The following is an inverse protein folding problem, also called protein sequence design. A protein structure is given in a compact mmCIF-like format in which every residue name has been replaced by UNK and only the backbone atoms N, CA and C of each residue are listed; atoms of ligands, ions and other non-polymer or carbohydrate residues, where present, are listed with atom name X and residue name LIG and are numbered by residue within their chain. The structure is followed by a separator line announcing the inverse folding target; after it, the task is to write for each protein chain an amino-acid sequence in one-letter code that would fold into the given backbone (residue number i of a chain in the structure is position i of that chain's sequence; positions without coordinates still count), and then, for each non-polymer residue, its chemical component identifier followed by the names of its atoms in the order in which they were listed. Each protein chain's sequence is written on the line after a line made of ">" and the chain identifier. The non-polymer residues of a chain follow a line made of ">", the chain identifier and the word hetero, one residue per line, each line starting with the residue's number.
data_IF_553459722923
#
_entry.id   IF_553459722923
#
_cell.length_a   1.000
_cell.length_b   1.000
_cell.length_c   1.000
_cell.angle_alpha   90.00
_cell.angle_beta   90.00
_cell.angle_gamma   90.00
#
_symmetry.space_group_name_H-M   'P 1'
#
loop_
_entity.id
_entity.type
_entity.pdbx_description
1 polymer ?
#
# COMPACT_ATOMS: atom_id res chain seq x y z
N UNK A 1 2.45 13.77 -10.51
CA UNK A 1 1.08 14.09 -9.73
C UNK A 1 0.53 12.72 -9.27
N UNK A 2 0.75 11.07 -9.56
CA UNK A 2 0.48 10.09 -9.32
C UNK A 2 1.67 9.68 -8.15
N UNK A 3 2.96 10.03 -8.23
CA UNK A 3 3.64 9.56 -7.40
C UNK A 3 3.33 10.99 -5.72
N UNK A 4 2.88 11.85 -5.70
CA UNK A 4 2.77 12.53 -4.67
C UNK A 4 1.39 11.80 -4.26
N UNK A 5 0.13 11.67 -4.87
CA UNK A 5 -0.98 11.34 -4.23
C UNK A 5 -0.81 10.07 -4.02
N UNK A 6 -0.22 9.05 -4.57
CA UNK A 6 0.73 7.53 -3.80
C UNK A 6 1.10 7.89 -2.17
N UNK A 7 2.13 8.21 -2.00
CA UNK A 7 2.85 8.71 -0.93
C UNK A 7 1.91 9.43 0.31
N UNK A 8 0.65 10.53 -0.76
CA UNK A 8 -0.07 10.69 0.50
C UNK A 8 -1.55 9.89 0.93
N UNK A 9 -1.72 9.45 -0.35
CA UNK A 9 -2.99 8.12 0.14
C UNK A 9 -2.45 7.10 1.36
N UNK A 10 -1.25 6.59 1.15
CA UNK A 10 -0.75 6.14 2.09
C UNK A 10 0.04 6.55 3.37
N UNK A 11 0.13 7.37 3.65
CA UNK A 11 0.82 7.92 4.63
C UNK A 11 -0.35 8.42 5.69
N UNK A 12 -1.27 9.36 5.12
CA UNK A 12 -2.13 10.39 5.70
C UNK A 12 -3.37 8.93 6.49
N UNK A 13 -4.06 8.48 6.25
CA UNK A 13 -4.76 7.47 7.05
C UNK A 13 -4.10 6.90 7.92
N UNK A 14 -3.02 6.14 7.79
CA UNK A 14 -2.06 6.02 8.77
C UNK A 14 -2.22 6.09 10.59
N UNK A 15 -2.16 7.65 10.19
CA UNK A 15 -2.28 8.75 11.45
C UNK A 15 -3.15 8.57 11.89
N UNK A 16 -4.63 8.35 11.55
CA UNK A 16 -6.13 8.16 12.11
C UNK A 16 -6.29 6.86 12.31
N UNK A 17 -5.83 5.90 11.62
CA UNK A 17 -6.35 4.27 12.42
C UNK A 17 -5.19 3.54 12.78
N UNK A 18 -4.07 4.45 13.40
CA UNK A 18 -2.82 3.75 14.24
C UNK A 18 -3.73 3.11 15.56
N UNK A 19 -4.53 4.41 16.14
CA UNK A 19 -5.39 4.19 17.65
C UNK A 19 -6.06 3.23 17.68
N UNK A 20 -7.07 3.29 16.55
CA UNK A 20 -7.84 2.44 16.90
C UNK A 20 -7.54 0.85 16.85
N UNK A 21 -6.54 0.75 15.87
CA UNK A 21 -6.07 -0.62 15.70
C UNK A 21 -5.53 -0.81 16.97
N UNK A 22 -4.70 -0.45 17.73
CA UNK A 22 -4.53 -0.52 18.69
C UNK A 22 -5.42 -1.76 19.46
N UNK A 23 -6.39 -1.45 19.78
CA UNK A 23 -7.46 -1.03 20.87
C UNK A 23 -8.03 -2.90 20.15
N UNK A 24 -7.64 -3.57 18.99
CA UNK A 24 -8.07 -4.60 18.39
C UNK A 24 -7.50 -5.73 19.26
N UNK A 25 -8.22 -6.51 19.59
CA UNK A 25 -7.63 -8.11 19.96
C UNK A 25 -7.12 -9.10 18.72
N UNK A 26 -7.81 -8.97 17.78
CA UNK A 26 -7.65 -9.22 16.59
C UNK A 26 -7.60 -8.11 15.64
N UNK A 27 -6.63 -8.03 14.41
CA UNK A 27 -6.37 -6.95 13.50
C UNK A 27 -6.98 -7.82 12.26
N UNK A 28 -7.12 -8.93 11.77
CA UNK A 28 -7.50 -10.02 10.63
C UNK A 28 -8.53 -9.51 10.23
N UNK A 29 -9.69 -9.29 11.02
CA UNK A 29 -10.95 -8.77 10.37
C UNK A 29 -10.95 -7.21 9.62
N UNK A 30 -10.30 -6.42 10.34
CA UNK A 30 -10.33 -5.10 9.48
C UNK A 30 -9.73 -5.29 8.57
N UNK A 31 -8.04 -6.16 8.32
CA UNK A 31 -7.36 -6.15 7.22
C UNK A 31 -8.27 -7.01 6.10
N UNK A 32 -8.87 -8.13 6.56
CA UNK A 32 -9.93 -8.88 5.71
C UNK A 32 -10.86 -7.98 4.86
N UNK A 33 -11.73 -7.49 5.70
CA UNK A 33 -13.27 -6.96 5.53
C UNK A 33 -12.53 -5.46 5.29
N UNK A 34 -12.38 -4.69 5.71
CA UNK A 34 -12.08 -3.36 5.59
C UNK A 34 -10.70 -3.12 4.31
N UNK A 35 -9.98 -3.64 4.20
CA UNK A 35 -9.34 -4.08 3.43
C UNK A 35 -9.36 -4.99 1.88
N UNK A 36 -10.54 -5.54 1.98
CA UNK A 36 -11.44 -5.78 0.63
C UNK A 36 -11.68 -4.61 0.34
N UNK A 37 -13.18 -3.62 0.78
CA UNK A 37 -13.69 -2.89 0.59
C UNK A 37 -12.89 -1.99 0.44
N UNK A 38 -11.83 -1.35 0.93
CA UNK A 38 -11.09 0.20 0.90
C UNK A 38 -9.55 -0.33 -0.14
N UNK A 39 -9.22 -1.37 -0.17
CA UNK A 39 -8.15 -0.99 -0.94
C UNK A 39 -8.18 -2.45 -2.04
N UNK A 40 -9.16 -3.54 -2.28
CA UNK A 40 -8.81 -4.40 -3.38
C UNK A 40 -10.14 -4.19 -4.22
N UNK A 41 -11.51 -3.66 -3.72
CA UNK A 41 -12.80 -3.28 -4.72
C UNK A 41 -12.42 -2.24 -5.72
N UNK A 42 -11.55 -0.92 -5.01
CA UNK A 42 -11.53 0.09 -5.94
C UNK A 42 -10.69 -0.12 -7.07
N UNK A 43 -9.92 -1.50 -7.42
CA UNK A 43 -8.64 -1.94 -8.37
C UNK A 43 -9.68 -2.19 -9.75
N UNK A 44 -11.31 -2.75 -8.78
CA UNK A 44 -12.13 -3.32 -10.09
C UNK A 44 -12.63 -2.27 -10.78
N UNK A 45 -12.44 -1.41 -10.63
CA UNK A 45 -13.26 0.09 -11.29
C UNK A 45 -11.74 0.34 -12.03
N UNK A 46 -11.15 0.35 -12.25
CA UNK A 46 -9.93 0.61 -13.26
C UNK A 46 -9.87 0.03 -14.69
N UNK A 47 -10.71 -1.16 -15.31
CA UNK A 47 -10.64 -1.60 -16.67
C UNK A 47 -11.86 -0.42 -16.75
N UNK A 48 -13.36 -0.42 -16.20
CA UNK A 48 -13.63 0.29 -16.49
C UNK A 48 -13.57 2.17 -16.97
N UNK A 49 -12.62 2.26 -16.69
CA UNK A 49 -11.65 3.82 -16.63
C UNK A 49 -11.09 3.93 -17.85
N UNK A 50 -10.41 2.37 -18.28
CA UNK A 50 -10.04 1.56 -19.87
C UNK A 50 -11.00 1.88 -21.13
N UNK A 51 -12.20 1.06 -20.36
CA UNK A 51 -12.94 1.12 -21.34
C UNK A 51 -14.21 2.35 -21.81
N UNK A 52 -13.84 3.22 -20.88
CA UNK A 52 -14.54 4.58 -21.16
C UNK A 52 -13.52 5.61 -21.95
N UNK A 53 -12.40 5.48 -21.91
CA UNK A 53 -11.04 5.83 -22.71
C UNK A 53 -11.63 6.24 -24.08
N UNK A 54 -12.02 5.32 -25.04
CA UNK A 54 -12.38 5.84 -26.40
C UNK A 54 -13.69 6.56 -26.28
N UNK A 55 -14.42 6.58 -25.40
CA UNK A 55 -15.76 7.43 -25.02
C UNK A 55 -15.69 8.97 -24.76
N UNK A 56 -14.68 9.31 -23.89
CA UNK A 56 -14.29 10.01 -23.40
C UNK A 56 -13.68 10.09 -22.11
N UNK A 57 -11.82 10.89 -22.87
CA UNK A 57 -11.24 11.19 -21.92
C UNK A 57 -11.10 11.73 -20.40
N UNK A 58 -11.91 12.49 -20.11
CA UNK A 58 -12.76 13.25 -19.08
C UNK A 58 -13.11 11.82 -17.70
N UNK A 59 -13.95 11.59 -18.45
CA UNK A 59 -14.54 10.24 -17.61
C UNK A 59 -13.73 8.95 -17.18
N UNK A 60 -12.40 9.02 -18.14
CA UNK A 60 -11.79 7.76 -18.04
C UNK A 60 -10.83 8.61 -16.85
N UNK A 61 -10.55 9.45 -16.91
CA UNK A 61 -9.03 9.95 -15.49
C UNK A 61 -10.47 10.41 -14.64
N UNK A 62 -11.42 10.58 -14.81
CA UNK A 62 -12.08 10.74 -13.14
C UNK A 62 -12.35 9.34 -12.42
N UNK A 63 -12.61 8.31 -13.61
CA UNK A 63 -12.94 7.06 -12.75
C UNK A 63 -11.26 6.29 -12.03
N UNK A 64 -10.11 6.60 -13.03
CA UNK A 64 -8.60 6.35 -12.95
C UNK A 64 -8.29 6.87 -11.47
N UNK A 65 -8.29 8.02 -11.48
CA UNK A 65 -8.17 9.17 -10.16
C UNK A 65 -8.90 8.31 -8.69
N UNK A 66 -10.07 8.55 -8.92
CA UNK A 66 -10.91 8.09 -8.27
C UNK A 66 -10.34 6.86 -7.50
N UNK A 67 -10.83 5.71 -8.30
CA UNK A 67 -10.70 4.20 -8.18
C UNK A 67 -9.01 4.26 -7.22
N UNK A 68 -7.67 5.01 -7.76
CA UNK A 68 -6.48 4.74 -7.81
C UNK A 68 -6.18 5.73 -6.29
N UNK A 69 -6.47 6.46 -6.01
CA UNK A 69 -6.98 7.74 -4.52
C UNK A 69 -7.71 6.87 -3.40
N UNK A 70 -8.92 6.22 -4.14
CA UNK A 70 -9.78 5.09 -3.11
C UNK A 70 -9.00 3.88 -2.52
N UNK A 71 -8.35 3.20 -3.55
CA UNK A 71 -7.29 2.33 -3.29
C UNK A 71 -6.15 2.69 -2.32
N UNK A 72 -5.27 3.46 -2.55
CA UNK A 72 -4.14 4.21 -1.61
C UNK A 72 -4.57 4.73 -0.64
N UNK A 73 -5.53 5.28 -0.40
CA UNK A 73 -6.38 5.66 0.57
C UNK A 73 -6.40 4.46 1.63
N UNK A 74 -7.32 3.60 1.12
CA UNK A 74 -7.78 2.12 1.56
C UNK A 74 -6.09 1.52 2.41
N UNK A 75 -5.54 1.44 1.73
CA UNK A 75 -4.58 0.62 1.84
C UNK A 75 -3.96 1.83 3.08
N UNK A 76 -3.36 2.85 3.11
CA UNK A 76 -2.49 3.40 4.07
C UNK A 76 -3.68 3.62 5.67
N UNK A 77 -5.42 3.24 5.40
CA UNK A 77 -5.70 2.80 6.58
C UNK A 77 -5.59 1.69 7.24
N UNK A 78 -5.66 0.40 6.10
CA UNK A 78 -5.36 -0.79 6.62
C UNK A 78 -4.08 -1.13 7.20
N UNK A 79 -2.86 -0.24 6.50
CA UNK A 79 -1.34 -0.49 6.75
C UNK A 79 -1.46 -0.90 8.41
N UNK A 80 -1.17 0.05 9.11
CA UNK A 80 -1.03 -0.11 11.08
C UNK A 80 -1.51 -1.79 11.15
N UNK A 81 -2.68 -1.89 10.86
CA UNK A 81 -3.79 -3.06 10.92
C UNK A 81 -2.87 -4.30 10.64
N UNK A 82 -2.34 -4.41 9.37
CA UNK A 82 -1.47 -5.39 8.52
C UNK A 82 -0.44 -5.44 9.27
N UNK A 83 0.43 -4.32 9.54
CA UNK A 83 1.89 -4.44 10.15
C UNK A 83 1.53 -5.51 11.45
N UNK A 84 0.76 -5.18 12.14
CA UNK A 84 0.55 -5.53 13.40
C UNK A 84 -0.02 -7.10 13.94
N UNK A 85 -0.94 -7.41 12.34
CA UNK A 85 -1.27 -8.97 12.42
C UNK A 85 0.12 -9.75 11.88
N UNK A 86 0.80 -9.16 11.04
CA UNK A 86 2.27 -10.12 10.74
C UNK A 86 3.16 -9.85 11.24
N UNK A 87 3.21 -8.90 12.43
CA UNK A 87 4.33 -8.90 13.88
C UNK A 87 4.05 -9.97 14.61
N UNK A 88 2.58 -10.27 14.78
CA UNK A 88 2.22 -11.29 15.72
C UNK A 88 2.00 -12.16 15.05
N UNK A 89 1.83 -12.59 14.16
CA UNK A 89 2.19 -14.04 12.99
C UNK A 89 3.27 -14.81 13.70
N UNK A 90 4.62 -14.11 13.85
CA UNK A 90 5.65 -14.33 13.05
C UNK A 90 7.16 -14.04 14.02
N UNK A 91 7.70 -14.94 14.78
CA UNK A 91 8.49 -14.24 16.30
C UNK A 91 9.46 -13.44 15.72
N UNK A 92 10.08 -12.61 16.71
CA UNK A 92 10.78 -11.54 16.46
C UNK A 92 11.94 -12.07 15.76
N UNK A 93 13.08 -13.10 15.90
CA UNK A 93 13.66 -13.36 15.36
C UNK A 93 13.90 -13.58 13.85
N UNK A 94 12.54 -13.84 13.33
CA UNK A 94 12.47 -14.51 12.18
C UNK A 94 11.42 -13.47 11.09
N UNK A 95 11.56 -12.42 11.71
CA UNK A 95 10.40 -11.35 10.66
C UNK A 95 11.54 -10.51 9.94
N UNK A 96 12.47 -10.12 10.17
CA UNK A 96 13.73 -10.11 9.32
C UNK A 96 14.06 -10.65 7.95
N UNK A 97 13.74 -12.02 8.58
CA UNK A 97 14.24 -12.85 6.92
C UNK A 97 12.97 -13.21 6.14
N UNK A 98 11.62 -12.77 7.20
CA UNK A 98 10.14 -13.56 6.13
C UNK A 98 10.06 -11.94 5.03
N UNK A 99 10.37 -10.83 6.09
CA UNK A 99 10.26 -9.81 5.15
C UNK A 99 11.54 -9.65 3.90
N UNK A 100 12.47 -9.88 4.31
CA UNK A 100 13.82 -9.80 3.22
C UNK A 100 13.14 -10.38 2.23
N UNK A 101 12.96 -11.85 2.09
CA UNK A 101 12.58 -12.99 1.25
C UNK A 101 10.78 -12.78 0.79
N UNK A 102 10.07 -12.02 1.48
CA UNK A 102 8.76 -11.58 0.80
C UNK A 102 9.23 -10.56 -0.09
N UNK A 103 10.27 -9.62 0.24
CA UNK A 103 10.66 -8.21 -0.93
C UNK A 103 11.39 -8.83 -1.98
N UNK A 104 12.29 -9.48 -2.09
CA UNK A 104 12.74 -10.67 -2.85
C UNK A 104 11.90 -11.24 -3.56
N UNK A 105 11.01 -12.34 -3.31
CA UNK A 105 10.14 -12.63 -4.22
C UNK A 105 9.25 -11.77 -4.88
N UNK A 106 8.76 -10.91 -3.72
CA UNK A 106 8.00 -9.96 -4.74
C UNK A 106 8.34 -9.22 -6.14
N UNK A 107 9.43 -8.42 -5.56
CA UNK A 107 10.30 -7.69 -6.73
C UNK A 107 10.73 -8.89 -8.11
N UNK A 108 11.21 -10.13 -7.76
CA UNK A 108 11.43 -10.85 -8.88
C UNK A 108 10.05 -11.31 -9.82
N UNK A 109 8.84 -11.57 -9.00
CA UNK A 109 7.84 -11.23 -9.78
C UNK A 109 7.23 -10.24 -10.08
N UNK A 110 7.67 -9.41 -9.69
CA UNK A 110 7.06 -8.16 -10.18
C UNK A 110 7.86 -7.52 -11.74
N UNK A 111 9.11 -7.49 -11.56
CA UNK A 111 9.88 -7.52 -12.92
C UNK A 111 8.99 -9.09 -14.08
N UNK A 112 8.39 -10.17 -13.92
CA UNK A 112 7.81 -10.64 -14.42
C UNK A 112 6.70 -10.09 -15.00
N UNK A 113 5.93 -9.65 -13.92
CA UNK A 113 4.63 -8.93 -14.38
C UNK A 113 4.86 -7.70 -15.01
N UNK A 114 5.86 -7.40 -15.14
CA UNK A 114 6.15 -5.37 -16.26
C UNK A 114 6.25 -6.18 -17.50
N UNK A 115 7.31 -7.16 -17.39
CA UNK A 115 7.46 -7.87 -18.63
C UNK A 115 6.07 -8.54 -19.37
N UNK A 116 5.10 -9.20 -18.96
CA UNK A 116 4.17 -9.59 -19.08
C UNK A 116 3.33 -8.47 -19.61
N UNK A 117 2.85 -7.57 -18.60
CA UNK A 117 2.01 -6.16 -19.02
C UNK A 117 2.69 -5.72 -19.93
N UNK A 118 4.13 -5.28 -20.54
CA UNK A 118 4.31 -4.74 -21.58
C UNK A 118 4.36 -5.40 -22.77
N UNK A 119 4.46 -6.79 -22.54
CA UNK A 119 3.95 -7.51 -23.85
C UNK A 119 1.94 -7.18 -23.99
N UNK A 120 1.33 -7.33 -23.65
CA UNK A 120 -0.01 -7.04 -23.26
C UNK A 120 -0.32 -5.50 -23.99
N UNK A 121 0.42 -4.65 -23.96
CA UNK A 121 0.31 -3.49 -24.39
C UNK A 121 0.77 -3.22 -25.49
N UNK A 122 1.62 -4.07 -26.45
CA UNK A 122 2.18 -4.44 -27.70
C UNK A 122 1.06 -4.81 -28.69
N UNK A 123 0.77 -6.04 -28.11
CA UNK A 123 0.16 -7.19 -28.59
C UNK A 123 -1.18 -6.76 -28.57
N UNK A 124 -1.81 -6.27 -28.14
CA UNK A 124 -3.76 -5.77 -27.93
C UNK A 124 -3.78 -4.57 -28.37
N UNK A 125 -5.13 -4.04 -29.08
CA UNK A 125 -5.30 -3.06 -29.46
C UNK A 125 -5.56 -2.30 -28.56
N UNK A 126 -5.58 -0.27 -28.30
CA UNK A 126 -6.37 0.17 -27.23
C UNK A 126 -7.55 -0.21 -27.44
N UNK A 127 -8.80 -0.07 -26.52
CA UNK A 127 -8.15 0.35 -25.20
C UNK A 127 -7.80 -1.05 -24.52
N UNK A 128 -8.37 -1.86 -25.23
CA UNK A 128 -8.18 -3.79 -24.82
C UNK A 128 -7.04 -4.27 -23.86
N UNK A 129 -5.72 -3.42 -24.38
CA UNK A 129 -4.43 -3.57 -23.69
C UNK A 129 -4.05 -3.33 -22.35
N UNK A 130 -4.97 -1.89 -21.98
CA UNK A 130 -5.20 -1.40 -20.43
C UNK A 130 -5.98 -2.22 -20.12
N UNK A 131 -7.23 -2.69 -20.37
CA UNK A 131 -8.48 -3.37 -19.92
C UNK A 131 -7.95 -4.47 -18.88
N UNK A 132 -7.03 -5.14 -20.08
CA UNK A 132 -6.43 -6.89 -19.80
C UNK A 132 -5.50 -6.49 -18.52
N UNK A 133 -4.54 -5.37 -18.17
CA UNK A 133 -3.35 -5.12 -17.77
C UNK A 133 -3.86 -4.85 -16.61
N UNK A 134 -4.98 -3.90 -16.35
CA UNK A 134 -5.68 -4.03 -15.13
C UNK A 134 -6.55 -4.91 -14.37
N UNK A 135 -7.25 -5.93 -14.91
CA UNK A 135 -7.90 -6.92 -14.52
C UNK A 135 -6.95 -8.15 -13.72
N UNK A 136 -5.38 -8.36 -14.90
CA UNK A 136 -4.51 -8.98 -13.92
C UNK A 136 -4.06 -8.07 -12.71
N UNK A 137 -3.99 -7.15 -12.48
CA UNK A 137 -3.67 -6.25 -11.14
C UNK A 137 -4.82 -6.40 -10.32
N UNK A 138 -6.12 -6.34 -11.00
CA UNK A 138 -7.37 -6.84 -9.79
C UNK A 138 -7.25 -8.00 -9.21
N UNK A 139 -7.35 -8.73 -10.19
CA UNK A 139 -6.97 -10.37 -10.17
C UNK A 139 -6.33 -10.88 -9.20
N UNK A 140 -4.80 -10.26 -9.14
CA UNK A 140 -3.87 -10.63 -8.71
C UNK A 140 -3.74 -10.50 -7.46
N UNK A 141 -4.31 -9.19 -6.78
CA UNK A 141 -4.53 -8.67 -5.53
C UNK A 141 -5.78 -9.37 -4.90
N UNK A 142 -6.94 -9.73 -5.76
CA UNK A 142 -7.88 -10.81 -4.77
C UNK A 142 -7.29 -11.66 -4.77
N UNK A 143 -6.69 -12.63 -5.07
CA UNK A 143 -5.64 -14.11 -5.04
C UNK A 143 -4.83 -13.73 -3.95
N UNK A 144 -4.33 -12.63 -3.82
CA UNK A 144 -3.19 -12.42 -2.53
C UNK A 144 -4.41 -12.19 -1.13
N UNK A 145 -5.20 -10.88 -1.27
CA UNK A 145 -6.63 -11.27 -0.44
C UNK A 145 -6.63 -13.16 0.17
N UNK A 146 -6.92 -13.46 -0.64
CA UNK A 146 -7.54 -14.91 -0.51
C UNK A 146 -6.63 -16.09 0.48
N UNK A 147 -5.50 -15.57 0.25
CA UNK A 147 -4.14 -16.15 1.08
C UNK A 147 -3.91 -15.84 2.32
N UNK A 148 -4.17 -14.28 2.36
CA UNK A 148 -4.27 -13.49 3.66
C UNK A 148 -5.01 -13.70 4.86
N UNK A 149 -6.28 -14.18 3.67
CA UNK A 149 -7.22 -14.63 4.56
C UNK A 149 -7.23 -15.78 5.31
N UNK A 150 -6.59 -17.04 4.87
CA UNK A 150 -6.02 -18.33 5.39
C UNK A 150 -4.80 -18.05 6.53
N UNK A 151 -4.30 -16.65 6.15
CA UNK A 151 -3.47 -16.93 8.21
C UNK A 151 -4.28 -16.48 9.13
N UNK A 152 -3.78 -17.73 10.22
CA UNK A 152 -4.48 -17.42 11.17
C UNK A 152 -3.22 -16.73 12.33
N UNK A 153 -3.94 -15.93 13.08
CA UNK A 153 -3.46 -14.36 13.74
C UNK A 153 -3.92 -15.41 15.21
N UNK A 154 -2.87 -14.91 15.87
CA UNK A 154 -3.30 -15.26 17.35
C UNK A 154 -3.73 -14.37 18.21
N UNK A 155 -4.99 -15.12 19.06
CA UNK A 155 -5.36 -13.67 19.56
C UNK A 155 -4.74 -13.14 21.02
N UNK A 156 -4.38 -11.75 20.98
CA UNK A 156 -3.60 -11.10 21.71
C UNK A 156 -4.68 -9.74 22.29
N UNK A 157 -4.60 -9.99 23.58
CA UNK A 157 -5.12 -9.09 24.42
C UNK A 157 -4.44 -7.62 24.01
N UNK A 158 -5.30 -6.50 23.69
CA UNK A 158 -4.71 -4.99 24.12
C UNK A 158 -4.00 -4.29 25.25
N UNK A 159 -2.94 -4.05 24.89
CA UNK A 159 -2.33 -3.42 26.40
C UNK A 159 -3.34 -2.71 27.70
N UNK A 160 -3.40 -2.75 28.42
CA UNK A 160 -4.35 -2.05 29.13
C UNK A 160 -4.88 -0.84 29.08
N UNK A 161 -3.44 0.21 28.73
CA UNK A 161 -3.52 1.62 28.32
C UNK A 161 -4.21 1.68 27.11
N UNK A 162 -4.07 0.63 26.05
CA UNK A 162 -5.15 1.43 24.23
C UNK A 162 -5.72 2.09 24.99
N UNK A 163 -6.82 1.76 25.41
CA UNK A 163 -7.82 2.46 25.75
C UNK A 163 -7.75 4.05 26.17
N UNK A 164 -6.74 4.00 26.73
CA UNK A 164 -6.60 5.80 27.06
C UNK A 164 -5.84 6.45 25.67
N UNK A 165 -5.01 5.50 24.84
CA UNK A 165 -4.40 6.23 23.47
C UNK A 165 -5.43 6.59 22.52
N UNK A 166 -6.20 8.07 22.64
CA UNK A 166 -7.14 8.99 22.36
C UNK A 166 -5.54 9.35 21.13
N UNK A 167 -5.78 8.86 20.15
CA UNK A 167 -5.11 9.71 18.74
C UNK A 167 -3.12 10.15 18.78
N UNK A 168 -3.12 9.78 17.77
CA UNK A 168 -1.84 10.25 17.96
C UNK A 168 -1.71 11.66 18.38
N UNK A 169 -1.64 12.18 19.41
CA UNK A 169 -0.85 13.23 20.36
C UNK A 169 0.07 14.19 19.76
N UNK A 170 0.37 15.08 18.90
CA UNK A 170 1.55 15.83 18.32
C UNK A 170 2.67 15.64 19.98
N UNK A 171 2.13 16.30 20.87
CA UNK A 171 2.72 16.27 22.49
C UNK A 171 3.51 14.64 22.62
N UNK A 172 2.93 13.62 22.71
CA UNK A 172 3.20 12.31 23.11
C UNK A 172 4.47 12.06 21.79
N UNK A 173 4.29 11.98 20.26
CA UNK A 173 5.03 12.14 19.58
C UNK A 173 6.37 12.85 19.65
N UNK A 174 6.22 14.26 20.07
CA UNK A 174 7.38 14.89 20.19
C UNK A 174 8.30 15.12 21.61
N UNK A 175 7.62 13.91 22.64
CA UNK A 175 7.85 13.72 24.17
C UNK A 175 9.10 12.63 23.55
N UNK A 176 8.27 11.12 22.74
CA UNK A 176 8.98 9.85 21.93
C UNK A 176 10.34 10.44 21.10
N UNK A 177 9.96 11.26 20.40
CA UNK A 177 11.28 12.11 19.60
C UNK A 177 12.78 12.37 20.46
N UNK A 178 12.21 13.59 21.33
CA UNK A 178 12.84 13.67 21.67
C UNK A 178 14.11 13.01 23.18
N UNK A 179 13.17 12.27 23.65
CA UNK A 179 13.51 10.98 24.75
C UNK A 179 14.67 9.99 24.08
N UNK A 180 13.88 9.75 22.97
CA UNK A 180 14.69 8.54 22.48
C UNK A 180 15.75 8.73 21.19
N UNK A 181 16.98 8.85 21.26
CA UNK A 181 18.19 9.27 20.43
C UNK A 181 17.90 8.61 19.68
N UNK A 182 18.05 7.35 19.76
CA UNK A 182 18.01 6.20 18.53
C UNK A 182 17.32 6.23 17.61
N UNK A 183 15.46 6.34 17.87
CA UNK A 183 14.54 6.90 17.12
C UNK A 183 13.89 8.27 16.74
N UNK A 184 14.82 9.56 16.59
CA UNK A 184 15.34 10.32 16.51
C UNK A 184 15.98 10.03 14.94
N UNK A 185 17.29 9.35 15.50
CA UNK A 185 18.26 9.19 14.13
C UNK A 185 17.58 8.09 13.38
N UNK A 186 16.56 7.26 13.39
CA UNK A 186 16.13 6.60 12.38
C UNK A 186 15.07 7.51 11.66
N UNK A 187 14.45 8.60 12.15
CA UNK A 187 13.50 9.85 11.48
C UNK A 187 14.13 10.00 10.34
N UNK A 188 15.71 10.74 11.14
CA UNK A 188 16.46 11.33 9.95
C UNK A 188 16.76 10.79 9.30
N UNK A 189 17.24 9.57 9.01
CA UNK A 189 17.45 8.42 7.93
C UNK A 189 16.76 7.91 7.04
N UNK A 190 15.63 7.89 7.67
CA UNK A 190 14.60 7.69 7.19
C UNK A 190 13.80 9.20 5.98
N UNK A 191 13.97 10.57 6.40
CA UNK A 191 13.63 11.60 5.96
C UNK A 191 14.65 11.26 4.58
N UNK A 192 15.78 11.64 5.18
CA UNK A 192 16.68 11.45 4.21
C UNK A 192 16.55 10.73 2.65
N UNK A 193 16.57 9.31 3.03
CA UNK A 193 16.11 8.02 2.15
C UNK A 193 15.08 8.70 1.56
N UNK A 194 14.05 9.22 2.35
CA UNK A 194 12.53 9.69 0.96
C UNK A 194 13.31 11.03 0.75
N UNK A 195 14.18 11.94 0.84
CA UNK A 195 14.24 12.83 0.07
C UNK A 195 14.91 12.17 -1.12
N UNK A 196 16.29 11.29 -0.42
CA UNK A 196 17.09 10.76 -1.86
C UNK A 196 15.92 10.05 -2.96
N UNK A 197 15.14 9.21 -2.95
CA UNK A 197 13.96 8.74 -3.56
C UNK A 197 12.97 9.73 -4.51
N UNK A 198 13.04 11.00 -4.52
CA UNK A 198 12.66 12.33 -5.05
C UNK A 198 13.40 12.16 -6.42
N UNK A 199 14.56 11.59 -6.47
CA UNK A 199 15.26 11.88 -7.83
C UNK A 199 14.92 10.48 -8.64
N UNK A 200 14.34 9.63 -8.75
CA UNK A 200 13.91 8.35 -9.07
C UNK A 200 12.90 8.73 -10.17
N UNK A 201 12.05 9.67 -9.72
CA UNK A 201 11.40 10.10 -10.19
C UNK A 201 11.58 10.87 -11.87
N UNK A 202 13.10 11.25 -12.10
CA UNK A 202 13.46 11.94 -13.02
C UNK A 202 14.16 11.25 -13.62
N UNK A 203 14.63 10.37 -13.10
CA UNK A 203 15.86 8.68 -13.98
C UNK A 203 14.40 8.49 -15.11
N UNK A 204 13.10 8.53 -14.67
CA UNK A 204 12.47 8.29 -15.98
C UNK A 204 12.17 8.91 -17.13
N UNK A 205 11.54 10.08 -16.96
CA UNK A 205 11.92 11.56 -17.27
C UNK A 205 13.24 11.51 -18.32
N UNK A 206 14.33 11.32 -17.76
CA UNK A 206 15.73 11.51 -18.36
C UNK A 206 15.57 10.69 -19.17
N UNK A 207 15.07 9.45 -19.05
CA UNK A 207 15.36 7.77 -19.95
C UNK A 207 14.36 7.91 -21.16
N UNK A 208 13.37 9.12 -20.97
CA UNK A 208 12.34 9.37 -22.49
C UNK A 208 12.62 10.45 -23.20
N UNK A 209 13.97 11.32 -22.68
CA UNK A 209 13.88 12.26 -23.41
C UNK A 209 15.29 12.24 -23.57
N UNK A 210 16.25 11.50 -23.27
CA UNK A 210 17.98 11.04 -24.03
C UNK A 210 17.94 10.38 -24.66
N UNK A 211 16.98 9.11 -24.26
CA UNK A 211 17.45 8.20 -24.84
C UNK A 211 15.88 7.29 -26.46
#
# INVERSE_FOLDING_TARGET
>A
LLGVLSAAAWYLPQLFTAGSTERLARKKPVVINVGFLLERLPLWFLPLSALAAPYSPTLALIIFFAAYAWHGLGAGAVAPAWSDMIARCFPVNKRAWFFGFTAFIGTGIGILGAAFSSWMLVNYPFPLNFVYSFLLAAVSITISWFSLALTREPVRQPPANAAKSSGASWQKIMVIVRGDHNYRQFLITRFLINVGRMGLGYLTVSAIFFW
#
